data_IF_621683066939
#
_entry.id   IF_621683066939
#
_cell.length_a   1.000
_cell.length_b   1.000
_cell.length_c   1.000
_cell.angle_alpha   90.00
_cell.angle_beta   90.00
_cell.angle_gamma   90.00
#
_symmetry.space_group_name_H-M   'P 1'
#
loop_
_entity.id
_entity.type
_entity.pdbx_description
1 polymer ?
#
# COMPACT_ATOMS: atom_id res chain seq x y z
N UNK A 1 -8.43 -37.64 4.91
CA UNK A 1 -8.88 -37.19 3.64
C UNK A 1 -7.82 -36.22 3.54
N UNK A 2 -7.37 -36.03 1.75
CA UNK A 2 -6.59 -35.19 1.23
C UNK A 2 -7.03 -33.92 1.12
N UNK A 3 -5.80 -32.71 1.31
CA UNK A 3 -6.35 -31.35 1.04
C UNK A 3 -5.88 -30.80 0.38
N UNK A 4 -6.42 -29.71 -0.63
CA UNK A 4 -6.15 -29.78 -1.61
C UNK A 4 -4.59 -27.74 -0.95
N UNK A 5 -3.75 -27.94 -1.62
CA UNK A 5 -2.47 -27.22 -0.96
C UNK A 5 -3.07 -25.71 -1.24
N UNK A 6 -2.72 -24.52 -0.13
CA UNK A 6 -3.37 -22.98 -0.57
C UNK A 6 -1.69 -22.32 -0.86
N UNK A 7 -0.52 -22.88 -0.82
CA UNK A 7 0.73 -22.02 -0.44
C UNK A 7 0.56 -21.88 -2.48
N UNK A 8 0.93 -21.10 -3.16
CA UNK A 8 1.37 -21.36 -4.81
C UNK A 8 2.30 -22.20 -5.25
N UNK A 9 3.23 -21.75 -4.13
CA UNK A 9 4.56 -22.95 -4.59
C UNK A 9 4.12 -24.79 -4.74
N UNK A 10 3.36 -24.75 -3.45
CA UNK A 10 2.73 -25.76 -3.29
C UNK A 10 1.59 -26.58 -4.53
N UNK A 11 0.82 -25.59 -4.84
CA UNK A 11 0.02 -25.65 -6.16
C UNK A 11 0.67 -26.56 -7.28
N UNK A 12 1.92 -25.16 -7.69
CA UNK A 12 2.67 -25.46 -8.42
C UNK A 12 3.30 -27.09 -8.45
N UNK A 13 3.96 -27.31 -7.45
CA UNK A 13 4.45 -28.58 -7.41
C UNK A 13 3.23 -29.68 -7.71
N UNK A 14 2.24 -29.95 -6.64
CA UNK A 14 1.04 -30.28 -7.46
C UNK A 14 0.56 -30.92 -9.08
N UNK A 15 0.93 -29.25 -9.31
CA UNK A 15 0.22 -29.77 -11.09
C UNK A 15 1.38 -30.18 -11.76
N UNK A 16 2.93 -30.31 -11.14
CA UNK A 16 3.51 -30.62 -11.96
C UNK A 16 3.54 -32.64 -12.05
N UNK A 17 3.26 -32.80 -10.33
CA UNK A 17 3.52 -34.18 -10.04
C UNK A 17 1.89 -34.77 -11.25
N UNK A 18 0.76 -33.90 -11.36
CA UNK A 18 -0.41 -34.35 -11.70
C UNK A 18 0.08 -34.90 -13.17
N UNK A 19 0.78 -33.50 -13.95
CA UNK A 19 0.77 -34.18 -15.44
C UNK A 19 1.79 -35.60 -15.50
N UNK A 20 2.64 -35.02 -14.49
CA UNK A 20 3.99 -36.55 -14.80
C UNK A 20 3.03 -37.91 -14.23
N UNK A 21 1.94 -37.54 -13.61
CA UNK A 21 1.46 -38.77 -13.03
C UNK A 21 0.50 -39.26 -14.09
N UNK A 22 -0.63 -38.50 -14.84
CA UNK A 22 -1.12 -38.53 -16.22
C UNK A 22 -0.24 -39.40 -17.15
N UNK A 23 1.17 -39.10 -17.54
CA UNK A 23 1.70 -39.69 -18.50
C UNK A 23 2.09 -40.89 -18.10
N UNK A 24 2.24 -41.03 -16.94
CA UNK A 24 2.87 -42.42 -16.10
C UNK A 24 2.02 -43.13 -16.68
N UNK A 25 0.65 -42.95 -15.57
CA UNK A 25 -0.57 -43.99 -15.61
C UNK A 25 -1.82 -43.50 -16.34
N UNK A 26 -1.74 -43.45 -17.57
CA UNK A 26 -3.07 -42.79 -18.76
C UNK A 26 -3.75 -43.83 -18.30
N UNK A 27 -4.04 -45.21 -18.46
CA UNK A 27 -5.03 -46.10 -18.37
C UNK A 27 -6.02 -45.65 -17.21
N UNK A 28 -5.31 -45.39 -15.77
CA UNK A 28 -6.20 -45.46 -14.48
C UNK A 28 -6.64 -44.38 -14.53
N UNK A 29 -6.46 -42.97 -15.35
CA UNK A 29 -6.88 -41.58 -15.67
C UNK A 29 -7.53 -41.35 -17.02
N UNK A 30 -8.33 -41.84 -17.77
CA UNK A 30 -8.62 -41.72 -18.80
C UNK A 30 -9.42 -40.71 -19.51
N UNK A 31 -9.99 -39.93 -18.13
CA UNK A 31 -10.69 -38.85 -18.09
C UNK A 31 -10.04 -37.38 -18.29
N UNK A 32 -8.72 -37.54 -17.90
CA UNK A 32 -8.33 -35.94 -17.25
C UNK A 32 -7.60 -35.00 -18.27
N UNK A 33 -7.96 -33.99 -18.18
CA UNK A 33 -7.59 -33.03 -19.34
C UNK A 33 -6.29 -32.32 -19.07
N UNK A 34 -5.26 -33.62 -19.15
CA UNK A 34 -3.69 -32.80 -18.93
C UNK A 34 -3.15 -31.61 -19.57
N UNK A 35 -3.85 -31.88 -21.00
CA UNK A 35 -2.96 -30.57 -22.24
C UNK A 35 -4.07 -29.36 -21.27
N UNK A 36 -5.25 -29.35 -20.80
CA UNK A 36 -5.61 -28.17 -20.65
C UNK A 36 -4.92 -27.61 -19.24
N UNK A 37 -4.60 -28.70 -18.17
CA UNK A 37 -3.46 -28.31 -17.00
C UNK A 37 -2.36 -27.72 -17.63
N UNK A 38 -1.64 -28.61 -18.61
CA UNK A 38 -0.01 -28.19 -18.79
C UNK A 38 -0.40 -26.44 -19.57
N UNK A 39 -1.28 -26.29 -20.44
CA UNK A 39 -0.62 -24.88 -21.23
C UNK A 39 -2.08 -24.23 -19.66
N UNK A 40 -2.45 -24.03 -18.64
CA UNK A 40 -3.14 -23.49 -17.59
C UNK A 40 -1.72 -23.11 -16.66
N UNK A 41 -0.73 -24.53 -16.49
CA UNK A 41 0.88 -24.05 -15.66
C UNK A 41 1.78 -22.92 -16.52
N UNK A 42 1.78 -23.19 -17.92
CA UNK A 42 2.51 -22.53 -18.76
C UNK A 42 2.16 -20.84 -18.62
N UNK A 43 0.82 -20.70 -18.93
CA UNK A 43 0.02 -19.66 -19.04
C UNK A 43 0.56 -18.77 -17.53
N UNK A 44 0.49 -19.83 -16.55
CA UNK A 44 0.67 -19.16 -15.01
C UNK A 44 1.91 -18.43 -14.89
N UNK A 45 3.15 -19.53 -15.42
CA UNK A 45 4.41 -19.38 -15.35
C UNK A 45 4.69 -18.03 -16.09
N UNK A 46 4.39 -17.59 -17.37
CA UNK A 46 4.58 -16.69 -17.92
C UNK A 46 4.13 -15.20 -17.23
N UNK A 47 2.99 -15.19 -16.67
CA UNK A 47 1.74 -14.38 -15.84
C UNK A 47 3.05 -13.82 -14.77
N UNK A 48 3.60 -15.02 -14.01
CA UNK A 48 4.57 -14.65 -13.01
C UNK A 48 5.80 -14.08 -13.41
N UNK A 49 6.05 -14.39 -14.97
CA UNK A 49 7.78 -13.42 -15.08
C UNK A 49 7.01 -12.45 -15.32
N UNK A 50 6.00 -11.66 -16.30
CA UNK A 50 5.54 -11.04 -16.19
C UNK A 50 5.54 -9.84 -15.44
N UNK A 51 5.05 -10.63 -14.35
CA UNK A 51 4.80 -9.47 -13.02
C UNK A 51 6.01 -8.60 -12.19
N UNK A 52 7.32 -9.85 -12.56
CA UNK A 52 8.34 -9.55 -12.16
C UNK A 52 9.23 -8.84 -12.90
N UNK A 53 8.80 -8.76 -14.41
CA UNK A 53 9.29 -7.59 -15.11
C UNK A 53 9.01 -6.37 -14.86
N UNK A 54 7.49 -6.43 -14.69
CA UNK A 54 6.86 -5.20 -14.31
C UNK A 54 7.39 -4.47 -13.29
N UNK A 55 7.48 -4.96 -12.02
CA UNK A 55 8.08 -4.76 -10.20
C UNK A 55 9.41 -4.70 -11.02
N UNK A 56 10.48 -4.49 -12.18
CA UNK A 56 11.78 -4.41 -11.63
C UNK A 56 11.78 -3.30 -12.72
N UNK A 57 10.84 -3.01 -13.92
CA UNK A 57 10.63 -1.79 -14.34
C UNK A 57 10.04 -0.60 -13.61
N UNK A 58 8.59 -0.91 -12.86
CA UNK A 58 8.54 -0.31 -11.28
C UNK A 58 9.34 0.67 -10.89
N UNK A 59 10.50 -0.29 -10.02
CA UNK A 59 11.26 -0.08 -9.44
C UNK A 59 12.59 1.36 -10.60
N UNK A 60 13.22 0.97 -11.54
CA UNK A 60 13.61 1.53 -12.66
C UNK A 60 12.72 2.85 -12.57
N UNK A 61 11.89 3.02 -13.34
CA UNK A 61 11.14 4.58 -13.37
C UNK A 61 10.85 5.52 -11.89
N UNK A 62 10.92 4.30 -11.32
CA UNK A 62 10.71 5.30 -9.51
C UNK A 62 12.10 6.11 -9.50
N UNK A 63 13.64 5.25 -9.49
CA UNK A 63 14.73 5.53 -9.25
C UNK A 63 14.84 6.70 -9.93
N UNK A 64 14.32 6.74 -11.89
CA UNK A 64 14.96 7.59 -12.55
C UNK A 64 13.78 9.17 -12.39
N UNK A 65 12.46 8.88 -11.89
CA UNK A 65 11.75 10.10 -11.44
C UNK A 65 12.55 10.82 -10.61
N UNK A 66 12.64 9.85 -9.11
CA UNK A 66 13.51 10.67 -7.85
C UNK A 66 14.89 11.27 -8.49
N UNK A 67 15.82 10.45 -9.32
CA UNK A 67 16.63 11.10 -9.67
C UNK A 67 17.11 12.47 -11.14
N UNK A 68 15.58 12.63 -11.39
CA UNK A 68 15.30 13.61 -11.92
C UNK A 68 14.43 14.63 -10.89
N UNK A 69 13.91 14.19 -9.58
CA UNK A 69 13.56 15.07 -9.13
C UNK A 69 14.78 16.03 -8.51
N UNK A 70 15.56 15.34 -7.82
CA UNK A 70 17.02 15.68 -7.30
C UNK A 70 17.71 16.80 -8.13
N UNK A 71 17.58 16.38 -9.72
CA UNK A 71 18.48 17.46 -10.44
C UNK A 71 17.62 18.70 -10.32
N UNK A 72 16.10 18.91 -10.59
CA UNK A 72 15.59 19.65 -10.06
C UNK A 72 15.70 20.51 -8.78
N UNK A 73 15.62 20.39 -7.65
CA UNK A 73 16.04 20.44 -6.48
C UNK A 73 17.41 21.01 -6.58
N UNK A 74 18.35 20.53 -7.29
CA UNK A 74 19.61 21.64 -7.03
C UNK A 74 19.63 22.71 -7.79
N UNK A 75 18.79 22.47 -9.54
CA UNK A 75 18.72 24.25 -9.84
C UNK A 75 17.61 24.57 -9.57
N UNK A 76 16.91 24.23 -9.00
CA UNK A 76 15.69 25.28 -7.72
C UNK A 76 16.93 25.95 -7.10
N UNK A 77 17.55 25.28 -6.36
CA UNK A 77 18.14 25.65 -5.03
C UNK A 77 19.37 27.17 -5.57
N UNK A 78 20.00 26.17 -6.40
CA UNK A 78 20.78 27.47 -7.26
C UNK A 78 20.28 28.84 -7.67
N UNK A 79 19.28 28.80 -8.49
CA UNK A 79 18.33 30.02 -9.03
C UNK A 79 17.63 30.44 -7.68
N UNK A 80 17.52 30.26 -6.89
CA UNK A 80 17.10 30.92 -5.62
C UNK A 80 17.86 31.53 -5.21
N UNK A 81 19.25 31.28 -4.83
CA UNK A 81 20.21 32.00 -4.51
C UNK A 81 20.38 33.03 -5.44
N UNK A 82 20.42 32.73 -6.22
CA UNK A 82 20.22 34.35 -7.72
C UNK A 82 18.96 35.21 -7.35
N UNK A 83 18.16 34.56 -7.41
CA UNK A 83 17.07 35.71 -6.92
C UNK A 83 17.26 36.66 -5.82
N UNK A 84 17.60 35.64 -4.73
CA UNK A 84 17.98 36.31 -3.23
C UNK A 84 19.14 37.35 -3.30
N UNK A 85 20.18 37.30 -4.38
CA UNK A 85 21.41 38.11 -4.57
C UNK A 85 20.52 39.64 -5.82
N UNK A 86 19.84 38.99 -6.81
CA UNK A 86 18.95 40.13 -7.71
C UNK A 86 18.69 40.74 -6.81
N UNK A 87 17.36 40.54 -6.00
CA UNK A 87 16.32 41.27 -5.03
C UNK A 87 17.27 41.88 -3.88
N UNK A 88 18.11 41.84 -3.32
CA UNK A 88 18.95 42.72 -2.90
C UNK A 88 18.27 42.55 -1.16
N UNK A 89 18.69 44.00 -0.94
CA UNK A 89 17.34 44.73 -0.05
C UNK A 89 15.88 44.38 0.17
N UNK A 90 15.59 43.94 -1.27
CA UNK A 90 14.05 44.01 -1.27
C UNK A 90 13.86 42.54 -0.88
N UNK A 91 13.87 42.22 -0.16
CA UNK A 91 13.69 40.50 -0.18
C UNK A 91 12.19 40.46 -0.01
N UNK A 92 11.28 40.77 0.49
CA UNK A 92 9.56 40.87 0.14
C UNK A 92 9.53 40.59 -1.12
N UNK A 93 10.23 41.06 -2.42
CA UNK A 93 9.94 40.57 -3.55
C UNK A 93 10.12 39.12 -3.92
N UNK A 94 10.85 37.79 -3.50
CA UNK A 94 11.01 36.68 -2.83
C UNK A 94 9.67 36.01 -3.07
N UNK A 95 8.18 36.59 -2.69
CA UNK A 95 7.29 36.06 -1.60
C UNK A 95 6.26 35.75 -3.34
N UNK A 96 6.56 36.77 -4.25
CA UNK A 96 6.20 36.76 -5.58
C UNK A 96 6.57 35.36 -6.63
N UNK A 97 7.43 34.63 -5.92
CA UNK A 97 8.01 33.12 -6.27
C UNK A 97 7.34 31.98 -5.60
N UNK A 98 6.88 32.69 -4.03
CA UNK A 98 6.43 31.62 -3.26
C UNK A 98 7.51 30.96 -2.47
N UNK A 99 8.62 31.78 -2.56
CA UNK A 99 9.54 32.07 -1.72
C UNK A 99 9.89 32.95 -0.77
N UNK A 100 10.01 32.80 0.56
CA UNK A 100 9.78 33.53 1.93
C UNK A 100 9.80 32.32 2.89
N UNK A 101 9.58 33.21 4.28
CA UNK A 101 9.42 32.63 5.37
C UNK A 101 7.88 31.36 5.34
N UNK A 102 8.34 30.30 6.44
CA UNK A 102 7.75 29.08 6.18
C UNK A 102 6.29 29.70 6.77
N UNK A 103 5.30 29.49 5.64
CA UNK A 103 3.73 30.32 6.28
C UNK A 103 3.54 29.42 7.79
N UNK A 104 2.28 30.27 8.51
CA UNK A 104 1.99 28.98 9.95
C UNK A 104 1.56 27.95 9.38
N UNK A 105 1.67 27.06 10.42
CA UNK A 105 1.01 25.61 10.17
C UNK A 105 -0.34 26.38 10.55
N UNK A 106 -1.71 26.06 8.91
CA UNK A 106 -2.79 26.23 9.35
C UNK A 106 -3.34 24.68 10.28
N UNK A 107 -4.70 25.46 11.57
CA UNK A 107 -4.99 24.54 12.33
C UNK A 107 -5.65 23.42 11.44
N UNK A 108 -5.53 22.14 11.58
CA UNK A 108 -6.00 21.26 11.38
C UNK A 108 -7.60 21.23 11.70
N UNK A 109 -9.00 20.88 11.28
CA UNK A 109 -10.11 20.95 12.48
C UNK A 109 -10.15 19.89 13.24
N UNK A 110 -10.38 19.53 14.35
CA UNK A 110 -10.15 18.70 15.08
C UNK A 110 -11.13 17.26 14.59
N UNK A 111 -10.40 16.06 14.32
CA UNK A 111 -11.60 14.82 13.85
C UNK A 111 -12.95 15.18 14.44
N UNK A 112 -13.68 14.41 13.51
CA UNK A 112 -15.11 14.11 13.97
C UNK A 112 -15.22 13.11 15.22
N UNK A 113 -16.55 12.83 16.06
CA UNK A 113 -16.84 11.69 16.79
C UNK A 113 -16.51 10.79 16.30
N UNK A 114 -16.23 9.29 16.69
CA UNK A 114 -16.02 8.32 16.72
C UNK A 114 -17.51 7.91 17.29
N UNK A 115 -18.35 6.71 16.31
CA UNK A 115 -19.72 6.75 15.70
C UNK A 115 -19.55 4.91 16.22
N UNK A 116 -20.86 4.67 16.28
CA UNK A 116 -21.32 3.15 17.12
C UNK A 116 -20.08 2.53 18.34
N UNK A 117 -20.08 3.37 19.36
CA UNK A 117 -19.41 2.37 20.39
C UNK A 117 -19.97 1.69 21.05
N UNK A 118 -19.72 0.20 21.05
CA UNK A 118 -20.53 -0.68 21.36
C UNK A 118 -19.26 -2.00 22.11
N UNK A 119 -19.62 -2.13 23.16
CA UNK A 119 -19.52 -3.18 24.20
C UNK A 119 -19.87 -4.79 23.95
N UNK A 120 -19.08 -5.11 22.44
CA UNK A 120 -19.28 -7.08 22.31
C UNK A 120 -19.07 -7.72 22.35
N UNK A 121 -18.18 -8.03 23.69
CA UNK A 121 -18.07 -8.70 24.29
C UNK A 121 -17.69 -8.73 25.93
N UNK A 122 -17.99 -8.82 26.87
CA UNK A 122 -18.08 -8.47 28.59
C UNK A 122 -17.51 -9.90 29.14
N UNK A 123 -16.64 -9.76 29.31
CA UNK A 123 -16.19 -10.73 30.47
C UNK A 123 -15.98 -10.85 32.06
N UNK A 124 -15.71 -11.59 32.98
CA UNK A 124 -14.82 -11.10 34.05
C UNK A 124 -14.04 -10.02 34.58
N UNK A 125 -13.64 -8.70 33.83
CA UNK A 125 -12.55 -8.28 34.49
C UNK A 125 -12.14 -8.14 32.47
N UNK A 126 -13.07 -8.34 31.81
CA UNK A 126 -12.36 -7.96 30.34
C UNK A 126 -13.48 -7.22 29.50
N UNK A 127 -13.33 -6.19 28.52
CA UNK A 127 -14.44 -5.57 27.53
C UNK A 127 -13.98 -5.46 26.41
N UNK A 128 -14.53 -6.35 25.50
CA UNK A 128 -13.64 -5.66 24.01
C UNK A 128 -14.56 -4.55 23.42
N UNK A 129 -14.38 -3.55 23.28
CA UNK A 129 -15.03 -2.17 22.12
C UNK A 129 -15.28 -2.68 20.89
N UNK A 130 -15.88 -1.90 20.37
CA UNK A 130 -15.91 -1.93 18.63
C UNK A 130 -16.08 -0.41 18.61
N UNK A 131 -15.83 0.14 17.73
CA UNK A 131 -16.47 1.52 17.24
C UNK A 131 -16.41 1.62 15.27
N UNK A 132 -16.79 2.60 14.90
CA UNK A 132 -17.08 3.18 13.58
C UNK A 132 -15.52 4.29 13.50
N UNK A 133 -14.84 5.14 12.81
CA UNK A 133 -14.39 5.70 12.79
C UNK A 133 -15.45 7.09 12.39
N UNK A 134 -14.90 8.65 12.13
CA UNK A 134 -15.77 9.66 12.22
C UNK A 134 -16.27 9.61 10.66
N UNK A 135 -17.64 10.22 10.36
CA UNK A 135 -17.70 10.61 9.69
C UNK A 135 -16.82 11.25 8.59
N UNK A 136 -16.89 10.90 6.76
CA UNK A 136 -16.48 11.40 6.19
C UNK A 136 -15.96 12.68 6.25
N UNK A 137 -15.08 13.92 6.45
CA UNK A 137 -15.45 15.38 5.94
C UNK A 137 -15.92 15.83 7.54
N UNK A 138 -15.79 15.30 8.40
CA UNK A 138 -16.37 15.51 10.01
C UNK A 138 -15.01 16.43 10.75
N UNK A 139 -14.15 16.57 10.11
CA UNK A 139 -12.48 17.45 10.80
C UNK A 139 -11.48 16.66 10.17
N UNK A 140 -10.16 16.89 11.09
CA UNK A 140 -9.20 16.02 10.39
C UNK A 140 -8.88 14.68 10.53
N UNK A 141 -7.94 13.84 10.06
CA UNK A 141 -7.50 12.55 10.74
C UNK A 141 -6.66 11.88 11.63
N UNK A 142 -8.01 11.22 12.05
CA UNK A 142 -7.49 10.61 13.26
C UNK A 142 -6.35 10.33 13.82
N UNK A 143 -5.95 10.47 14.70
CA UNK A 143 -4.32 9.85 14.89
C UNK A 143 -4.62 8.60 16.09
N UNK A 144 -5.35 8.90 17.09
CA UNK A 144 -5.19 8.32 18.44
C UNK A 144 -6.86 8.43 18.65
N UNK A 145 -7.09 7.34 19.65
CA UNK A 145 -8.40 7.16 20.51
C UNK A 145 -8.00 7.16 21.87
N UNK A 146 -8.98 8.23 22.84
CA UNK A 146 -8.55 8.26 24.24
C UNK A 146 -9.85 7.43 24.52
N UNK A 147 -10.12 5.97 25.38
CA UNK A 147 -10.54 5.57 26.11
C UNK A 147 -10.92 5.57 27.30
N UNK A 148 -12.12 6.22 27.96
CA UNK A 148 -11.82 6.58 29.25
C UNK A 148 -13.21 5.31 29.92
N UNK A 149 -12.78 5.33 31.39
CA UNK A 149 -13.71 4.43 32.32
C UNK A 149 -14.25 5.13 33.43
N UNK A 150 -15.68 4.81 34.24
CA UNK A 150 -15.84 5.28 35.58
C UNK A 150 -15.82 4.29 36.21
N UNK A 151 -15.33 4.78 37.80
CA UNK A 151 -16.17 3.83 38.46
C UNK A 151 -17.58 3.78 39.06
N UNK A 152 -18.03 2.81 39.28
CA UNK A 152 -20.00 2.75 40.02
C UNK A 152 -19.53 3.52 41.38
N UNK A 153 -20.61 4.65 41.44
CA UNK A 153 -20.58 5.07 42.95
C UNK A 153 -21.10 3.87 44.10
#
# INVERSE_FOLDING_TARGET
MPKFPKREADILALAGAMLAGYDTHAADFPSCERIWLLFGRLAYANAKNDQTDALAAAQIATEQKDAKLAALVEKMKTELKKSEVDVGADSEKLEYIGWGPKAPPTPADPPGQPRNLDAVVQGAGTILLDWKAPARGSGGTVRTYVIERRDQP
#
